data_IF_141449778360
#
_entry.id   IF_141449778360
#
_cell.length_a   1.000
_cell.length_b   1.000
_cell.length_c   1.000
_cell.angle_alpha   90.00
_cell.angle_beta   90.00
_cell.angle_gamma   90.00
#
_symmetry.space_group_name_H-M   'P 1'
#
loop_
_entity.id
_entity.type
_entity.pdbx_description
1 polymer ?
#
# COMPACT_ATOMS: atom_id res chain seq x y z
N UNK A 1 10.11 37.22 -93.03
CA UNK A 1 10.00 36.01 -92.53
C UNK A 1 10.59 35.74 -91.78
N UNK A 2 11.07 36.88 -90.73
CA UNK A 2 12.04 36.57 -89.26
C UNK A 2 11.15 36.41 -87.98
N UNK A 3 10.34 37.07 -88.15
CA UNK A 3 9.28 37.32 -87.03
C UNK A 3 7.72 36.20 -87.28
N UNK A 4 8.33 34.99 -88.00
CA UNK A 4 7.29 34.28 -88.29
C UNK A 4 7.78 32.75 -87.43
N UNK A 5 9.44 32.89 -87.84
CA UNK A 5 10.02 31.71 -86.82
C UNK A 5 10.05 32.03 -85.68
N UNK A 6 10.23 32.92 -84.97
CA UNK A 6 10.02 33.36 -83.59
C UNK A 6 8.95 32.66 -82.74
N UNK A 7 7.95 33.34 -83.45
CA UNK A 7 6.34 32.89 -82.63
C UNK A 7 6.04 31.08 -82.80
N UNK A 8 6.89 30.64 -84.26
CA UNK A 8 6.50 29.07 -83.77
C UNK A 8 7.21 28.71 -82.59
N UNK A 9 8.53 29.20 -82.03
CA UNK A 9 9.43 28.51 -81.27
C UNK A 9 8.49 28.70 -80.35
N UNK A 10 7.89 29.27 -79.85
CA UNK A 10 7.79 30.26 -78.34
C UNK A 10 6.64 29.62 -78.27
N UNK A 11 5.73 29.08 -79.33
CA UNK A 11 4.35 28.35 -79.40
C UNK A 11 4.78 26.86 -78.69
N UNK A 12 6.00 26.50 -79.24
CA UNK A 12 6.67 24.80 -78.88
C UNK A 12 7.25 24.81 -77.82
N UNK A 13 7.39 25.84 -77.44
CA UNK A 13 8.25 25.79 -76.14
C UNK A 13 7.12 25.61 -75.22
N UNK A 14 6.34 26.65 -75.01
CA UNK A 14 5.21 26.39 -74.30
C UNK A 14 4.04 25.36 -74.21
N UNK A 15 4.40 24.75 -75.35
CA UNK A 15 3.09 23.71 -75.56
C UNK A 15 4.11 22.20 -74.90
N UNK A 16 5.67 22.16 -75.25
CA UNK A 16 6.19 21.22 -74.38
C UNK A 16 6.52 21.84 -72.79
N UNK A 17 6.16 23.01 -72.20
CA UNK A 17 6.28 23.25 -70.78
C UNK A 17 4.77 22.70 -70.64
N UNK A 18 3.72 22.95 -71.03
CA UNK A 18 2.76 22.48 -70.70
C UNK A 18 2.41 20.99 -70.67
N UNK A 19 2.88 20.29 -71.27
CA UNK A 19 2.78 18.85 -71.33
C UNK A 19 3.58 18.18 -70.34
N UNK A 20 4.46 18.76 -70.33
CA UNK A 20 5.86 19.15 -68.65
C UNK A 20 5.16 18.99 -67.75
N UNK A 21 4.59 20.18 -67.02
CA UNK A 21 3.30 20.38 -66.35
C UNK A 21 2.11 19.58 -65.77
N UNK A 22 1.66 19.04 -67.21
CA UNK A 22 0.74 18.04 -66.75
C UNK A 22 1.30 16.43 -66.48
N UNK A 23 2.17 16.25 -67.07
CA UNK A 23 2.83 14.60 -66.68
C UNK A 23 3.56 14.95 -65.13
N UNK A 24 4.35 15.98 -64.71
CA UNK A 24 4.42 16.62 -63.45
C UNK A 24 3.28 15.94 -62.24
N UNK A 25 2.09 16.91 -62.84
CA UNK A 25 1.13 16.64 -62.16
C UNK A 25 0.45 15.55 -61.95
N UNK A 26 0.07 14.79 -62.54
CA UNK A 26 -0.66 13.27 -62.76
C UNK A 26 0.30 12.72 -62.26
N UNK A 27 1.63 12.38 -61.97
CA UNK A 27 2.53 11.65 -61.22
C UNK A 27 2.77 11.89 -59.68
N UNK A 28 2.00 13.38 -59.33
CA UNK A 28 2.25 13.93 -57.79
C UNK A 28 0.70 13.51 -57.31
N UNK A 29 -0.35 13.54 -58.58
CA UNK A 29 -1.49 13.06 -57.67
C UNK A 29 -1.67 11.64 -57.59
N UNK A 30 -0.72 10.58 -58.66
CA UNK A 30 -0.60 8.92 -58.39
C UNK A 30 0.02 8.93 -57.35
N UNK A 31 1.53 10.04 -56.88
CA UNK A 31 2.31 9.32 -55.91
C UNK A 31 1.70 9.72 -54.18
N UNK A 32 0.57 10.52 -54.40
CA UNK A 32 -0.22 11.16 -53.29
C UNK A 32 -1.68 9.97 -52.76
N UNK A 33 -2.09 9.78 -53.98
CA UNK A 33 -3.23 8.38 -53.67
C UNK A 33 -2.56 6.95 -53.35
N UNK A 34 -1.11 6.93 -53.90
CA UNK A 34 -0.55 5.71 -53.57
C UNK A 34 0.07 5.86 -51.79
N UNK A 35 0.48 6.92 -51.42
CA UNK A 35 0.76 7.47 -50.08
C UNK A 35 -0.43 7.56 -49.67
N UNK A 36 -1.74 7.96 -49.68
CA UNK A 36 -3.04 8.06 -48.98
C UNK A 36 -3.27 6.44 -49.45
N UNK A 37 -3.16 5.57 -49.64
CA UNK A 37 -3.48 4.25 -49.36
C UNK A 37 -2.75 3.31 -48.38
N UNK A 38 -1.32 3.83 -48.59
CA UNK A 38 -0.39 2.82 -47.64
C UNK A 38 -0.53 3.26 -46.39
N UNK A 39 -1.23 5.01 -46.07
CA UNK A 39 -1.62 5.08 -44.89
C UNK A 39 -2.42 4.64 -44.51
N UNK A 40 -3.67 4.44 -44.69
CA UNK A 40 -5.08 4.04 -44.34
C UNK A 40 -4.43 2.22 -44.10
N UNK A 41 -3.77 2.20 -44.91
CA UNK A 41 -3.24 0.56 -44.54
C UNK A 41 -2.57 0.39 -43.21
N UNK A 42 -1.78 1.08 -43.19
CA UNK A 42 -0.61 1.11 -41.84
C UNK A 42 -1.54 1.79 -40.62
N UNK A 43 -2.36 2.52 -40.79
CA UNK A 43 -3.69 2.82 -39.59
C UNK A 43 -4.55 1.79 -39.59
N UNK A 44 -4.92 0.98 -40.51
CA UNK A 44 -6.00 -0.24 -40.31
C UNK A 44 -5.30 -1.38 -39.55
N UNK A 45 -3.74 -1.92 -40.33
CA UNK A 45 -2.87 -2.50 -39.49
C UNK A 45 -2.86 -2.60 -37.69
N UNK A 46 -2.55 -0.83 -37.61
CA UNK A 46 -2.27 -0.33 -36.05
C UNK A 46 -4.16 -0.79 -35.28
N UNK A 47 -4.73 0.09 -35.93
CA UNK A 47 -6.27 -0.26 -35.21
C UNK A 47 -6.72 -1.56 -35.00
N UNK A 48 -6.55 -2.73 -35.87
CA UNK A 48 -6.69 -4.35 -35.72
C UNK A 48 -5.54 -4.15 -34.66
N UNK A 49 -4.21 -4.16 -34.74
CA UNK A 49 -3.10 -4.56 -33.63
C UNK A 49 -4.28 -3.95 -32.67
N UNK A 50 -4.62 -2.89 -32.01
CA UNK A 50 -5.20 -2.14 -31.03
C UNK A 50 -6.30 -2.51 -30.44
N UNK A 51 -6.96 -3.30 -31.07
CA UNK A 51 -8.61 -4.13 -31.03
C UNK A 51 -7.64 -5.51 -30.35
N UNK A 52 -7.02 -5.86 -31.08
CA UNK A 52 -6.70 -7.60 -30.90
C UNK A 52 -6.01 -7.16 -29.34
N UNK A 53 -4.78 -6.55 -29.27
CA UNK A 53 -4.19 -6.25 -27.91
C UNK A 53 -5.30 -5.70 -26.55
N UNK A 54 -6.03 -5.26 -27.07
CA UNK A 54 -7.89 -4.36 -26.42
C UNK A 54 -8.26 -5.28 -25.78
N UNK A 55 -8.45 -6.38 -26.51
CA UNK A 55 -9.78 -8.05 -26.33
C UNK A 55 -8.79 -8.84 -25.60
N UNK A 56 -7.25 -9.08 -25.86
CA UNK A 56 -6.80 -9.71 -24.94
C UNK A 56 -6.49 -9.51 -23.58
N UNK A 57 -6.18 -8.24 -23.40
CA UNK A 57 -5.98 -7.22 -22.46
C UNK A 57 -7.08 -7.29 -21.19
N UNK A 58 -8.59 -7.47 -21.93
CA UNK A 58 -9.97 -7.52 -21.43
C UNK A 58 -9.79 -8.81 -21.05
N UNK A 59 -9.55 -9.64 -21.74
CA UNK A 59 -10.42 -11.41 -21.01
C UNK A 59 -9.06 -11.53 -20.27
N UNK A 60 -7.87 -11.01 -20.46
CA UNK A 60 -6.80 -11.26 -19.16
C UNK A 60 -7.27 -10.68 -17.81
N UNK A 61 -7.99 -9.15 -17.95
CA UNK A 61 -8.57 -8.85 -16.45
C UNK A 61 -9.56 -9.42 -16.00
N UNK A 62 -10.09 -10.01 -16.77
CA UNK A 62 -12.16 -10.88 -16.66
C UNK A 62 -11.49 -11.90 -15.95
N UNK A 63 -10.17 -12.68 -16.42
CA UNK A 63 -10.07 -14.17 -15.84
C UNK A 63 -9.25 -13.19 -14.59
N UNK A 64 -8.61 -12.37 -14.31
CA UNK A 64 -8.03 -12.52 -13.01
C UNK A 64 -9.17 -11.84 -12.20
N UNK A 65 -10.04 -11.30 -12.45
CA UNK A 65 -11.29 -10.99 -11.59
C UNK A 65 -12.39 -12.16 -11.74
N UNK A 66 -12.18 -12.97 -12.11
CA UNK A 66 -12.63 -14.07 -11.67
C UNK A 66 -12.25 -14.95 -10.59
N UNK A 67 -11.00 -14.98 -10.50
CA UNK A 67 -10.24 -15.73 -9.35
C UNK A 67 -10.98 -15.22 -7.75
N UNK A 68 -11.25 -15.78 -6.83
CA UNK A 68 -11.61 -15.93 -5.48
C UNK A 68 -10.60 -15.01 -5.12
N UNK A 69 -10.86 -13.70 -4.15
CA UNK A 69 -9.97 -13.31 -3.23
C UNK A 69 -8.88 -14.13 -2.42
N UNK A 70 -9.58 -15.46 -1.84
CA UNK A 70 -8.70 -16.04 -1.10
C UNK A 70 -8.85 -15.70 0.55
N UNK A 71 -8.63 -14.32 0.32
CA UNK A 71 -8.33 -13.55 1.97
C UNK A 71 -9.79 -13.31 2.70
N UNK A 72 -8.85 -13.59 3.99
CA UNK A 72 -9.78 -13.53 4.97
C UNK A 72 -9.63 -12.40 5.62
N UNK A 73 -10.16 -11.60 6.11
CA UNK A 73 -9.83 -10.79 7.34
C UNK A 73 -10.08 -10.25 8.52
N UNK A 74 -10.39 -11.59 8.82
CA UNK A 74 -10.52 -11.88 10.39
C UNK A 74 -9.63 -12.22 11.10
N UNK A 75 -9.46 -11.92 12.01
CA UNK A 75 -8.14 -11.56 12.96
C UNK A 75 -7.38 -12.92 13.34
N UNK A 76 -8.33 -14.39 13.21
CA UNK A 76 -7.81 -15.83 13.05
C UNK A 76 -6.63 -16.22 12.04
N UNK A 77 -7.54 -15.56 10.81
CA UNK A 77 -6.62 -15.76 9.72
C UNK A 77 -4.89 -15.63 9.36
N UNK A 78 -4.93 -14.27 10.53
CA UNK A 78 -3.54 -13.81 10.29
C UNK A 78 -2.40 -14.48 11.72
N UNK A 79 -1.12 -14.06 11.41
CA UNK A 79 -0.21 -14.54 12.76
C UNK A 79 -0.62 -13.27 13.61
N UNK A 80 -0.88 -13.73 14.75
CA UNK A 80 -1.03 -13.16 16.25
C UNK A 80 0.40 -13.77 17.33
N UNK A 81 0.66 -12.55 18.10
CA UNK A 81 1.60 -13.11 19.26
C UNK A 81 1.03 -13.14 20.64
N UNK A 82 1.12 -14.27 20.96
CA UNK A 82 0.79 -15.32 21.78
C UNK A 82 1.27 -14.19 23.35
N UNK A 83 0.62 -14.21 24.54
CA UNK A 83 1.42 -13.54 25.86
C UNK A 83 1.34 -14.35 26.49
N UNK A 84 2.61 -14.71 27.02
CA UNK A 84 2.91 -15.23 29.05
C UNK A 84 2.41 -14.15 29.64
N UNK A 85 1.27 -14.42 31.00
CA UNK A 85 1.25 -13.18 31.62
C UNK A 85 1.72 -14.48 33.55
N UNK A 86 2.02 -13.83 34.40
CA UNK A 86 2.02 -14.60 35.57
C UNK A 86 1.50 -13.92 36.52
N UNK A 87 1.46 -14.19 37.88
CA UNK A 87 0.70 -13.78 38.88
C UNK A 87 1.90 -13.61 40.01
N UNK A 88 2.11 -12.41 40.36
CA UNK A 88 3.21 -12.36 41.11
C UNK A 88 2.17 -12.26 42.49
N UNK A 89 3.27 -13.42 43.70
CA UNK A 89 2.80 -13.30 45.10
C UNK A 89 1.31 -12.64 45.83
N UNK A 90 0.35 -13.97 45.57
CA UNK A 90 -1.07 -13.49 46.02
C UNK A 90 -1.52 -11.98 45.41
N UNK A 91 -1.44 -11.65 44.36
CA UNK A 91 -1.89 -10.26 44.19
C UNK A 91 -2.92 -11.33 43.23
N UNK A 92 -4.21 -10.69 42.85
CA UNK A 92 -5.16 -10.71 41.58
C UNK A 92 -4.84 -10.02 40.47
N UNK A 93 -3.27 -9.35 40.21
CA UNK A 93 -3.08 -9.23 38.96
C UNK A 93 -1.70 -9.89 38.28
N UNK A 94 -2.76 -9.83 36.95
CA UNK A 94 -1.60 -10.73 36.31
C UNK A 94 -0.27 -9.31 35.05
N UNK A 95 0.82 -10.02 35.38
CA UNK A 95 1.79 -9.16 35.03
C UNK A 95 2.07 -9.66 33.49
N UNK A 96 2.41 -8.99 32.63
CA UNK A 96 3.03 -9.70 31.35
C UNK A 96 4.55 -10.26 31.47
N UNK A 97 4.39 -11.73 31.43
CA UNK A 97 6.07 -11.49 31.62
C UNK A 97 6.91 -11.91 30.03
N UNK A 98 6.32 -12.81 29.09
CA UNK A 98 7.05 -12.66 27.74
C UNK A 98 5.66 -13.03 26.57
N UNK A 99 6.08 -12.56 25.46
CA UNK A 99 5.43 -12.48 24.69
C UNK A 99 5.78 -13.50 23.50
N UNK A 100 5.55 -14.82 22.81
CA UNK A 100 5.67 -15.33 21.67
C UNK A 100 5.08 -15.37 20.48
N UNK A 101 5.89 -14.75 19.60
CA UNK A 101 5.36 -14.44 18.49
C UNK A 101 7.09 -15.07 17.32
N UNK A 102 6.39 -15.79 16.27
CA UNK A 102 7.59 -16.26 14.99
C UNK A 102 8.51 -15.01 14.49
N UNK A 103 7.78 -14.47 13.50
CA UNK A 103 8.80 -13.47 12.87
C UNK A 103 8.19 -11.82 13.14
N UNK A 104 7.47 -11.85 13.35
CA UNK A 104 6.15 -11.00 13.41
C UNK A 104 5.30 -10.29 14.61
N UNK A 105 5.59 -9.25 15.62
CA UNK A 105 4.62 -9.07 16.33
C UNK A 105 3.14 -8.26 16.39
N UNK A 106 2.50 -9.00 16.43
CA UNK A 106 1.01 -8.66 15.86
C UNK A 106 0.48 -8.82 17.28
N UNK A 107 -0.34 -7.68 17.49
CA UNK A 107 -1.63 -7.92 18.36
C UNK A 107 -2.76 -6.92 17.93
N UNK A 108 -3.39 -8.11 17.09
CA UNK A 108 -5.09 -7.64 16.97
C UNK A 108 -6.09 -6.73 17.71
N UNK A 109 -6.68 -5.72 17.22
CA UNK A 109 -7.76 -4.81 18.05
C UNK A 109 -8.44 -4.52 17.32
N UNK A 110 -9.71 -4.73 17.66
CA UNK A 110 -10.93 -4.64 16.92
C UNK A 110 -11.39 -3.32 16.64
N UNK A 111 -11.82 -2.92 15.66
CA UNK A 111 -12.43 -1.59 15.01
C UNK A 111 -12.88 -0.74 16.25
N UNK A 112 -13.74 -0.85 16.89
CA UNK A 112 -14.04 -0.43 18.36
C UNK A 112 -13.14 0.20 19.52
N UNK A 113 -12.15 -0.44 19.25
CA UNK A 113 -11.12 0.01 20.35
C UNK A 113 -9.80 0.51 19.53
N UNK A 114 -10.02 1.00 18.07
CA UNK A 114 -9.12 1.92 18.01
C UNK A 114 -9.65 3.02 17.32
N UNK A 115 -9.07 3.86 18.28
CA UNK A 115 -9.85 5.26 18.34
C UNK A 115 -9.96 6.30 16.76
N UNK A 116 -10.66 7.28 16.87
CA UNK A 116 -11.06 7.62 15.78
C UNK A 116 -10.20 8.58 15.19
N UNK A 117 -9.42 8.96 16.17
CA UNK A 117 -7.83 9.95 15.75
C UNK A 117 -7.19 9.27 14.69
N UNK A 118 -6.79 7.59 15.32
CA UNK A 118 -6.35 6.71 14.70
C UNK A 118 -6.91 6.37 13.17
N UNK A 119 -8.04 5.83 12.77
CA UNK A 119 -8.42 5.92 11.74
C UNK A 119 -8.22 7.31 10.80
N UNK A 120 -8.86 8.43 11.14
CA UNK A 120 -8.74 9.57 10.82
C UNK A 120 -7.10 9.87 10.49
N UNK A 121 -5.97 9.82 11.10
CA UNK A 121 -4.55 10.10 10.72
C UNK A 121 -3.89 9.24 9.58
N UNK A 122 -4.61 7.67 9.47
CA UNK A 122 -4.25 7.27 8.24
C UNK A 122 -5.12 7.33 6.83
N UNK A 123 -6.59 7.82 7.30
CA UNK A 123 -6.86 7.86 6.31
C UNK A 123 -6.63 9.21 5.45
N UNK A 124 -6.12 10.51 6.35
CA UNK A 124 -6.16 11.54 5.81
C UNK A 124 -4.56 11.96 5.06
N UNK A 125 -3.65 10.78 5.81
CA UNK A 125 -2.29 10.74 4.74
C UNK A 125 -1.95 9.75 3.86
N UNK A 126 -2.71 8.17 3.98
CA UNK A 126 -2.46 7.54 2.98
C UNK A 126 -3.67 7.61 1.50
N UNK A 127 -4.71 7.72 1.99
CA UNK A 127 -6.00 8.14 1.30
C UNK A 127 -6.98 8.76 1.56
N UNK A 128 -6.93 10.31 1.13
CA UNK A 128 -8.45 10.70 1.93
C UNK A 128 -9.25 11.11 1.19
N UNK A 129 -9.55 10.39 0.54
CA UNK A 129 -10.77 9.97 -0.28
C UNK A 129 -11.48 8.50 -0.33
N UNK A 130 -10.72 7.34 0.65
CA UNK A 130 -10.89 6.13 0.96
C UNK A 130 -12.63 5.99 1.09
N UNK A 131 -13.25 6.87 1.62
CA UNK A 131 -14.62 6.29 2.14
C UNK A 131 -15.58 6.76 0.16
N UNK A 132 -14.85 7.30 -0.43
CA UNK A 132 -15.42 8.15 -1.95
C UNK A 132 -14.92 6.78 -3.17
N UNK A 133 -14.42 5.93 -2.69
CA UNK A 133 -13.83 5.05 -3.94
C UNK A 133 -14.56 4.05 -3.58
N UNK A 134 -14.32 2.51 -4.63
CA UNK A 134 -14.49 1.47 -3.99
C UNK A 134 -13.06 0.63 -4.44
N UNK A 135 -12.34 0.61 -3.75
CA UNK A 135 -10.92 0.15 -3.80
C UNK A 135 -10.06 0.91 -4.52
N UNK A 136 -10.47 1.50 -5.51
CA UNK A 136 -9.19 1.74 -6.53
C UNK A 136 -9.81 3.09 -6.77
N UNK A 137 -8.84 4.14 -6.24
CA UNK A 137 -9.04 5.90 -7.00
C UNK A 137 -8.34 6.07 -8.29
N UNK A 138 -8.88 6.20 -9.01
CA UNK A 138 -9.01 6.16 -10.41
C UNK A 138 -8.26 7.38 -10.90
N UNK A 139 -8.70 9.01 -10.25
CA UNK A 139 -7.84 9.86 -10.49
C UNK A 139 -6.33 10.37 -10.08
N UNK A 140 -6.13 9.50 -8.73
CA UNK A 140 -5.01 9.08 -8.26
C UNK A 140 -4.20 8.41 -9.66
N UNK A 141 -4.79 7.27 -9.29
CA UNK A 141 -3.92 6.45 -10.14
C UNK A 141 -3.21 6.80 -11.66
N UNK A 142 -4.51 7.15 -12.57
CA UNK A 142 -4.03 7.81 -13.49
C UNK A 142 -3.19 9.52 -13.64
N UNK A 143 -3.20 10.10 -12.55
CA UNK A 143 -2.25 10.82 -11.79
C UNK A 143 -0.81 10.55 -11.87
N UNK A 144 -0.42 9.64 -11.06
CA UNK A 144 0.43 8.82 -10.68
C UNK A 144 0.95 8.23 -11.97
N UNK A 145 0.75 7.44 -12.82
CA UNK A 145 0.89 6.54 -13.94
C UNK A 145 1.29 8.61 -14.96
N UNK A 146 0.88 9.62 -15.03
CA UNK A 146 0.85 10.35 -15.78
C UNK A 146 2.24 11.32 -15.60
N UNK A 147 2.63 11.20 -14.03
CA UNK A 147 3.88 11.99 -13.38
C UNK A 147 5.03 11.23 -13.65
N UNK A 148 4.98 9.69 -13.60
CA UNK A 148 5.75 8.99 -13.95
C UNK A 148 6.09 8.97 -15.33
N UNK A 149 5.17 8.94 -16.35
CA UNK A 149 5.47 9.64 -17.69
C UNK A 149 6.19 10.65 -17.89
N UNK A 150 6.20 11.84 -17.22
CA UNK A 150 6.49 12.85 -17.36
C UNK A 150 7.90 13.30 -16.42
N UNK A 151 8.08 12.25 -15.42
CA UNK A 151 9.79 12.37 -14.81
C UNK A 151 9.06 13.10 -13.11
N UNK A 152 8.22 13.46 -13.38
CA UNK A 152 7.76 14.09 -11.83
C UNK A 152 7.42 13.26 -10.87
N UNK A 153 8.03 13.67 -9.80
CA UNK A 153 8.13 13.00 -8.46
C UNK A 153 6.18 12.64 -8.07
N UNK A 154 5.94 11.01 -7.97
CA UNK A 154 4.63 10.47 -7.85
C UNK A 154 4.43 10.85 -6.45
N UNK A 155 3.39 11.43 -5.97
CA UNK A 155 2.74 11.29 -4.87
C UNK A 155 2.36 9.47 -4.99
N UNK A 156 1.89 8.68 -3.59
CA UNK A 156 1.59 7.09 -4.16
C UNK A 156 0.65 7.49 -4.42
N UNK A 157 -0.23 6.46 -5.26
CA UNK A 157 -1.02 6.60 -6.21
C UNK A 157 -2.33 5.02 -5.59
N UNK A 158 -1.54 4.86 -4.73
CA UNK A 158 -2.65 3.23 -3.56
C UNK A 158 -3.28 3.79 -3.17
N UNK A 159 -4.12 3.09 -3.10
CA UNK A 159 -5.30 3.30 -1.98
C UNK A 159 -5.21 2.15 -0.85
N UNK A 160 -5.53 3.14 0.72
CA UNK A 160 -5.67 1.55 1.77
C UNK A 160 -6.03 0.05 1.31
N UNK A 161 -6.64 0.32 0.59
CA UNK A 161 -7.19 -1.26 0.00
C UNK A 161 -6.51 -1.94 -0.73
N UNK A 162 -5.99 -1.21 -1.65
CA UNK A 162 -4.72 -1.79 -2.25
C UNK A 162 -3.57 -2.30 -1.12
N UNK A 163 -2.75 -1.59 -0.84
CA UNK A 163 -2.26 -1.53 0.12
C UNK A 163 -2.41 -2.57 1.19
N UNK A 164 -3.23 -3.25 1.94
CA UNK A 164 -3.99 -4.19 2.32
C UNK A 164 -3.69 -5.33 1.59
N UNK A 165 -3.93 -5.47 0.41
CA UNK A 165 -4.01 -6.35 -0.65
C UNK A 165 -2.55 -6.74 -0.46
N UNK A 166 -1.48 -5.81 -0.40
CA UNK A 166 0.10 -6.13 -1.00
C UNK A 166 0.39 -6.89 0.55
N UNK A 167 0.23 -6.07 1.65
CA UNK A 167 0.70 -7.00 2.74
C UNK A 167 0.23 -7.96 3.28
N UNK A 168 -1.25 -8.25 2.73
CA UNK A 168 -1.24 -9.28 3.32
C UNK A 168 -1.39 -10.68 2.00
N UNK A 169 -1.04 -10.55 0.72
CA UNK A 169 -0.34 -11.45 0.10
C UNK A 169 1.26 -11.45 -0.13
N UNK A 170 1.83 -10.61 0.23
CA UNK A 170 3.16 -10.43 0.74
C UNK A 170 3.57 -10.61 -1.02
N UNK A 171 3.16 -10.16 -1.61
CA UNK A 171 3.37 -10.07 -3.20
C UNK A 171 4.31 -8.63 -3.19
N UNK A 172 5.80 -8.65 -3.02
CA UNK A 172 6.79 -7.63 -3.05
C UNK A 172 7.11 -7.21 -4.64
N UNK A 173 6.64 -8.23 -5.81
CA UNK A 173 7.53 -8.78 -6.91
C UNK A 173 6.93 -6.82 -7.96
N UNK A 174 8.06 -6.47 -8.51
CA UNK A 174 7.76 -5.10 -9.07
C UNK A 174 7.34 -5.63 -10.72
N UNK A 175 5.85 -5.66 -10.54
CA UNK A 175 5.62 -5.79 -12.33
C UNK A 175 4.24 -5.15 -12.18
N UNK A 176 3.58 -5.14 -14.13
CA UNK A 176 2.46 -4.61 -13.97
C UNK A 176 1.60 -5.23 -14.04
N UNK A 177 1.57 -7.15 -13.76
CA UNK A 177 0.63 -7.93 -13.98
C UNK A 177 0.51 -8.36 -12.57
N UNK A 178 1.61 -7.81 -11.53
CA UNK A 178 1.28 -7.64 -9.98
C UNK A 178 0.10 -6.50 -9.54
N UNK A 179 0.31 -5.31 -10.28
CA UNK A 179 -0.09 -4.36 -9.78
C UNK A 179 -1.78 -4.25 -10.66
N UNK A 180 -2.20 -5.11 -11.89
CA UNK A 180 -3.39 -5.98 -11.89
C UNK A 180 -4.10 -6.51 -11.12
N UNK A 181 -3.35 -7.44 -10.81
CA UNK A 181 -3.69 -8.65 -9.72
C UNK A 181 -4.23 -7.71 -8.39
N UNK A 182 -3.51 -6.70 -7.88
CA UNK A 182 -3.98 -5.95 -6.79
C UNK A 182 -4.84 -4.76 -6.63
N UNK A 183 -4.89 -4.65 -8.05
CA UNK A 183 -6.51 -3.84 -8.32
C UNK A 183 -7.46 -4.43 -8.65
N UNK A 184 -7.27 -5.73 -9.01
CA UNK A 184 -8.73 -6.53 -9.07
C UNK A 184 -9.24 -6.75 -8.12
N UNK A 185 -7.99 -7.89 -7.25
CA UNK A 185 -8.70 -8.19 -5.90
C UNK A 185 -8.70 -6.71 -4.53
N UNK A 186 -8.54 -5.75 -4.73
CA UNK A 186 -9.11 -4.38 -4.05
C UNK A 186 -10.45 -3.83 -4.38
N UNK A 187 -10.54 -3.94 -5.81
CA UNK A 187 -12.28 -4.26 -5.91
C UNK A 187 -13.68 -5.38 -5.61
N UNK A 188 -12.87 -6.18 -5.27
CA UNK A 188 -13.23 -7.66 -5.21
C UNK A 188 -13.73 -7.53 -3.77
N UNK A 189 -12.34 -7.15 -2.62
CA UNK A 189 -12.47 -7.37 -0.98
C UNK A 189 -13.60 -6.13 -1.14
N UNK A 190 -13.95 -4.57 -1.54
CA UNK A 190 -14.95 -3.52 -1.26
C UNK A 190 -16.01 -4.53 -1.90
N UNK A 191 -16.16 -5.42 -2.14
CA UNK A 191 -17.30 -5.98 -2.47
C UNK A 191 -18.04 -6.85 -1.33
N UNK A 192 -17.22 -7.37 -0.44
CA UNK A 192 -16.90 -8.73 0.03
C UNK A 192 -16.82 -8.33 1.41
N UNK A 193 -16.12 -6.97 1.72
CA UNK A 193 -16.21 -6.10 3.50
C UNK A 193 -16.49 -4.56 3.39
N UNK A 194 -17.10 -4.85 4.75
CA UNK A 194 -17.37 -2.84 4.56
C UNK A 194 -16.15 -2.07 4.64
N UNK A 195 -16.20 -0.70 4.54
CA UNK A 195 -14.74 0.07 4.53
C UNK A 195 -14.22 -0.09 6.25
N UNK A 196 -14.83 -0.10 7.02
CA UNK A 196 -14.82 -0.17 8.61
C UNK A 196 -13.93 -1.39 8.68
N UNK A 197 -14.32 -2.82 7.71
CA UNK A 197 -13.57 -3.82 8.21
C UNK A 197 -12.36 -3.79 7.64
N UNK A 198 -12.27 -3.24 6.43
CA UNK A 198 -10.82 -2.97 5.67
C UNK A 198 -10.27 -1.96 5.97
N UNK A 199 -10.07 -0.69 6.74
CA UNK A 199 -9.54 -0.10 7.50
C UNK A 199 -8.94 -0.47 8.57
N UNK A 200 -10.25 -1.49 9.77
CA UNK A 200 -9.69 -2.42 10.37
C UNK A 200 -8.54 -3.56 10.49
N UNK A 201 -8.07 -4.19 9.32
CA UNK A 201 -7.81 -5.30 8.99
C UNK A 201 -6.58 -4.71 8.13
N UNK A 202 -6.70 -3.09 7.51
CA UNK A 202 -5.38 -2.10 7.38
C UNK A 202 -4.39 -1.99 8.47
N UNK A 203 -5.02 -1.79 9.66
CA UNK A 203 -4.48 -1.01 10.94
C UNK A 203 -3.89 -2.10 11.71
N UNK A 204 -4.31 -3.17 11.51
CA UNK A 204 -3.70 -4.66 12.40
C UNK A 204 -2.54 -5.42 11.49
N UNK A 205 -2.75 -4.54 10.32
CA UNK A 205 -1.24 -5.57 9.37
C UNK A 205 -0.41 -4.59 8.65
N UNK A 206 -0.42 -3.78 8.84
CA UNK A 206 0.52 -2.52 8.17
C UNK A 206 1.79 -2.44 8.92
N UNK A 207 2.78 -2.81 8.21
CA UNK A 207 4.14 -2.67 9.01
C UNK A 207 4.82 -1.48 9.22
N UNK A 208 5.17 -1.03 10.50
CA UNK A 208 5.51 -0.01 11.60
C UNK A 208 6.82 -0.10 11.90
N UNK A 209 7.69 -0.70 11.39
CA UNK A 209 9.10 -0.87 11.53
C UNK A 209 9.37 -1.32 12.98
N UNK A 210 10.31 -2.08 13.37
CA UNK A 210 10.82 -2.80 14.22
C UNK A 210 10.00 -3.96 14.73
N UNK A 211 9.62 -4.34 13.47
CA UNK A 211 9.06 -5.77 13.56
C UNK A 211 7.56 -5.98 14.20
N UNK A 212 6.94 -4.09 14.53
CA UNK A 212 5.61 -4.11 14.47
C UNK A 212 4.70 -4.01 13.53
N UNK A 213 3.89 -5.13 13.90
CA UNK A 213 2.50 -4.99 12.63
C UNK A 213 1.49 -4.68 13.46
N UNK A 214 0.46 -3.63 13.03
CA UNK A 214 -0.38 -3.40 13.75
C UNK A 214 -0.35 -2.09 14.36
N UNK A 215 -1.20 -1.44 14.39
CA UNK A 215 -1.73 -0.07 15.68
C UNK A 215 -1.04 -0.47 16.72
N UNK A 216 -1.65 -1.35 17.45
CA UNK A 216 -1.40 -1.62 19.46
C UNK A 216 -0.22 -2.14 19.09
N UNK A 217 0.57 -2.94 18.57
CA UNK A 217 2.49 -3.30 18.58
C UNK A 217 3.15 -2.16 18.24
N UNK A 218 2.75 -1.29 17.68
CA UNK A 218 3.31 -0.17 17.17
C UNK A 218 2.96 0.85 18.71
N UNK A 219 1.66 1.16 19.16
CA UNK A 219 1.57 1.94 20.22
C UNK A 219 2.22 1.48 21.58
N UNK A 220 2.44 0.27 21.80
CA UNK A 220 3.00 -0.24 23.03
C UNK A 220 4.92 -0.10 22.68
N UNK A 221 5.13 -0.42 21.79
CA UNK A 221 6.64 0.05 21.24
C UNK A 221 7.12 1.38 21.77
N UNK A 222 6.49 2.21 20.88
CA UNK A 222 6.82 3.70 20.80
C UNK A 222 6.05 4.72 22.06
N UNK A 223 5.11 4.55 22.78
CA UNK A 223 4.31 5.13 23.57
C UNK A 223 4.45 4.09 25.57
N UNK A 224 4.09 2.80 25.15
CA UNK A 224 4.01 2.30 25.95
C UNK A 224 2.70 1.97 26.82
N UNK A 225 1.83 2.00 25.80
CA UNK A 225 0.10 1.91 26.17
C UNK A 225 -0.42 1.29 25.12
N UNK A 226 -1.82 1.17 24.88
CA UNK A 226 -2.46 0.90 24.02
C UNK A 226 -3.24 1.73 23.22
N UNK A 227 -3.16 1.03 21.88
CA UNK A 227 -3.49 2.21 21.33
C UNK A 227 -4.91 3.24 21.21
N UNK A 228 -5.66 2.48 22.28
CA UNK A 228 -6.89 3.10 22.46
C UNK A 228 -6.52 4.43 23.93
N UNK A 229 -5.56 4.40 24.49
CA UNK A 229 -4.96 5.28 24.88
C UNK A 229 -4.29 6.81 24.16
N UNK A 230 -3.77 6.64 22.73
CA UNK A 230 -3.01 6.95 22.55
C UNK A 230 -3.31 8.90 21.88
N UNK A 231 -2.74 9.87 22.46
CA UNK A 231 -3.71 10.97 21.95
C UNK A 231 -3.27 10.87 20.65
N UNK A 232 -3.94 12.25 19.85
CA UNK A 232 -4.34 12.79 18.17
C UNK A 232 -2.31 12.60 17.36
N UNK A 233 -1.75 13.41 18.64
CA UNK A 233 -0.53 13.62 18.05
C UNK A 233 0.21 11.81 18.27
N UNK A 234 -0.05 11.52 18.90
CA UNK A 234 1.02 9.92 18.92
C UNK A 234 0.24 9.26 17.92
N UNK A 235 -1.33 9.10 17.89
CA UNK A 235 -1.79 8.15 16.19
C UNK A 235 -0.75 9.33 15.24
N UNK A 236 -0.97 10.54 14.63
CA UNK A 236 -0.41 10.92 13.77
C UNK A 236 1.24 10.18 13.97
N UNK A 237 1.52 10.90 14.77
CA UNK A 237 3.31 9.84 15.09
C UNK A 237 3.42 8.11 14.27
N UNK A 238 2.71 7.36 14.70
CA UNK A 238 2.28 6.05 13.81
C UNK A 238 1.93 5.93 12.39
N UNK A 239 0.92 6.97 12.29
CA UNK A 239 0.39 6.77 10.66
C UNK A 239 1.63 7.73 10.34
N UNK A 240 2.34 7.99 10.47
CA UNK A 240 3.89 9.01 9.89
C UNK A 240 4.36 7.82 9.11
N UNK A 241 4.61 6.66 9.89
CA UNK A 241 5.75 5.46 9.79
C UNK A 241 5.25 5.02 8.89
N UNK A 242 3.69 4.94 7.92
CA UNK A 242 3.75 3.77 7.11
C UNK A 242 4.48 3.71 5.55
N UNK A 243 4.51 5.13 4.84
CA UNK A 243 4.95 5.25 3.77
C UNK A 243 5.88 4.88 3.87
N UNK A 244 6.97 5.01 4.74
CA UNK A 244 8.24 4.44 4.77
C UNK A 244 9.21 4.21 6.36
N UNK A 245 8.86 2.81 6.91
CA UNK A 245 9.21 2.30 8.46
C UNK A 245 10.40 3.20 8.25
N UNK A 246 11.54 2.44 7.40
CA UNK A 246 13.23 2.76 7.93
C UNK A 246 13.37 3.78 7.94
N UNK A 247 13.05 5.34 7.24
CA UNK A 247 12.79 6.75 7.11
C UNK A 247 11.96 7.54 8.49
N UNK A 248 11.32 6.79 8.75
CA UNK A 248 9.74 7.60 9.45
C UNK A 248 10.27 6.92 10.89
N UNK A 249 11.20 6.17 11.16
CA UNK A 249 11.20 5.28 12.53
C UNK A 249 11.61 6.22 13.73
N UNK A 250 10.57 6.64 14.61
CA UNK A 250 11.11 7.94 15.49
C UNK A 250 11.89 7.66 16.98
N UNK A 251 12.28 6.55 16.80
CA UNK A 251 13.65 6.11 17.47
C UNK A 251 14.84 5.84 17.32
N UNK A 252 14.74 6.20 15.73
CA UNK A 252 16.47 6.00 15.13
C UNK A 252 16.21 7.53 14.35
N UNK A 253 15.11 7.77 13.83
CA UNK A 253 14.97 9.53 13.33
C UNK A 253 13.73 10.25 14.30
N UNK A 254 13.83 10.42 15.37
CA UNK A 254 13.10 11.28 15.95
C UNK A 254 12.48 12.62 15.20
N UNK A 255 13.44 13.41 14.64
CA UNK A 255 13.15 14.40 13.41
C UNK A 255 12.67 14.44 12.58
N UNK A 256 12.64 13.34 11.57
CA UNK A 256 12.03 13.26 10.64
C UNK A 256 10.76 12.63 10.98
N UNK A 257 10.58 11.63 12.30
CA UNK A 257 8.91 11.17 12.51
C UNK A 257 8.51 12.29 13.03
N UNK A 258 9.04 13.84 13.70
CA UNK A 258 8.65 14.94 13.74
C UNK A 258 7.97 15.44 12.61
N UNK A 259 8.48 15.94 11.51
CA UNK A 259 8.60 16.65 10.76
C UNK A 259 7.05 15.71 9.70
N UNK A 260 7.40 14.65 9.87
CA UNK A 260 5.83 13.66 8.97
C UNK A 260 4.67 13.63 9.59
N UNK A 261 4.73 13.69 11.52
CA UNK A 261 3.51 13.84 12.32
C UNK A 261 3.51 15.23 11.93
N UNK A 262 3.72 16.22 11.75
CA UNK A 262 3.37 17.64 11.51
C UNK A 262 2.56 17.64 10.42
N UNK A 263 3.13 16.95 9.43
CA UNK A 263 2.53 16.83 8.26
C UNK A 263 0.82 16.03 8.36
N UNK A 264 0.79 15.19 9.22
CA UNK A 264 -0.21 13.86 9.30
C UNK A 264 -0.97 14.86 10.04
N UNK A 265 -1.14 15.44 11.16
CA UNK A 265 -1.88 16.51 11.86
C UNK A 265 -2.57 17.64 11.07
N UNK A 266 -1.22 18.35 9.89
CA UNK A 266 -2.10 19.48 9.27
C UNK A 266 -3.04 18.99 8.13
N UNK A 267 -2.61 17.54 7.29
CA UNK A 267 -3.88 17.22 7.03
C UNK A 267 -5.06 16.84 7.49
N UNK A 268 -4.97 16.23 8.71
CA UNK A 268 -6.25 16.11 9.59
C UNK A 268 -6.93 17.55 9.64
N UNK A 269 -6.45 18.62 9.72
CA UNK A 269 -7.10 19.73 9.97
C UNK A 269 -7.73 20.41 8.95
N UNK A 270 -6.73 20.22 7.75
CA UNK A 270 -7.17 20.60 6.27
C UNK A 270 -8.52 19.98 5.83
N UNK A 271 -8.45 18.47 6.24
CA UNK A 271 -9.31 17.88 5.79
C UNK A 271 -10.31 17.46 7.14
N UNK A 272 -10.43 18.78 7.87
CA UNK A 272 -11.62 19.02 9.11
C UNK A 272 -11.79 17.99 9.72
N UNK A 273 -11.13 16.70 9.64
CA UNK A 273 -10.94 15.84 10.80
C UNK A 273 -11.18 16.06 12.35
N UNK A 274 -9.93 17.08 12.47
CA UNK A 274 -9.96 17.78 13.92
C UNK A 274 -10.01 19.11 13.47
N UNK A 275 -10.61 19.37 14.61
CA UNK A 275 -11.01 21.35 14.96
C UNK A 275 -9.97 21.81 15.74
N UNK A 276 -10.01 22.91 15.41
CA UNK A 276 -8.50 23.96 15.78
C UNK A 276 -8.03 23.95 17.35
N UNK A 277 -8.68 23.76 17.94
CA UNK A 277 -8.03 23.86 19.42
C UNK A 277 -7.39 22.34 19.25
N UNK A 278 -8.06 21.29 19.15
CA UNK A 278 -7.09 19.67 18.60
C UNK A 278 -6.16 19.74 18.28
N UNK A 279 -6.18 20.69 16.76
CA UNK A 279 -4.94 20.84 16.10
C UNK A 279 -4.10 22.04 16.77
N UNK A 280 -3.74 22.87 17.25
CA UNK A 280 -3.23 23.25 18.45
C UNK A 280 -2.58 22.46 19.62
N UNK A 281 -3.26 21.93 20.27
CA UNK A 281 -3.09 20.57 21.03
C UNK A 281 -1.48 19.55 20.74
N UNK A 282 -2.72 18.99 19.53
CA UNK A 282 -1.38 18.34 18.55
C UNK A 282 -0.24 18.76 18.45
N UNK A 283 -0.08 19.84 17.60
CA UNK A 283 1.27 20.53 17.26
C UNK A 283 1.59 20.92 18.65
N UNK A 284 1.17 21.39 20.01
CA UNK A 284 2.25 21.43 20.81
C UNK A 284 2.31 20.45 21.56
N UNK A 285 2.16 19.39 21.19
CA UNK A 285 1.65 18.02 22.17
C UNK A 285 3.78 17.46 21.25
N UNK A 286 3.13 17.51 19.95
CA UNK A 286 4.40 16.73 18.87
C UNK A 286 5.90 18.04 19.00
N UNK A 287 5.41 19.16 19.40
CA UNK A 287 6.92 19.71 19.70
C UNK A 287 7.87 19.25 20.56
N UNK A 288 6.94 18.12 21.98
CA UNK A 288 7.99 17.69 23.08
C UNK A 288 7.41 16.54 22.63
N UNK A 289 7.21 15.46 22.03
CA UNK A 289 6.40 13.98 22.21
C UNK A 289 8.03 13.85 22.55
N UNK A 290 8.10 12.13 23.32
CA UNK A 290 9.06 11.69 23.72
C UNK A 290 8.54 10.04 23.22
N UNK A 291 9.48 9.23 22.67
CA UNK A 291 9.01 7.96 22.45
C UNK A 291 9.91 6.76 23.71
N UNK A 292 9.40 6.08 23.89
CA UNK A 292 9.92 4.61 25.24
C UNK A 292 10.62 3.72 24.51
N UNK A 293 10.51 3.36 23.63
CA UNK A 293 11.49 2.49 22.64
C UNK A 293 11.41 1.00 23.35
N UNK A 294 11.82 0.21 22.90
CA UNK A 294 12.55 -1.02 23.97
C UNK A 294 12.84 -0.98 25.23
N UNK A 295 12.14 -1.26 26.24
CA UNK A 295 12.44 -1.32 27.63
C UNK A 295 12.90 -2.63 27.64
N UNK A 296 14.46 -1.97 28.07
CA UNK A 296 14.82 -3.54 29.16
C UNK A 296 13.99 -3.66 29.83
N UNK A 297 14.29 -4.73 30.31
CA UNK A 297 13.91 -4.95 31.54
C UNK A 297 14.00 -4.45 32.80
N UNK A 298 13.75 -3.91 34.01
CA UNK A 298 14.68 -3.22 34.55
C UNK A 298 15.29 -4.00 35.95
N UNK A 299 15.77 -5.65 35.14
CA UNK A 299 16.58 -6.52 35.63
C UNK A 299 17.82 -6.66 35.11
N UNK A 300 17.99 -5.47 34.29
CA UNK A 300 19.99 -5.47 33.52
C UNK A 300 20.58 -5.11 34.56
N UNK A 301 20.80 -5.74 35.61
CA UNK A 301 21.66 -5.41 37.03
C UNK A 301 22.59 -6.45 36.43
N UNK A 302 23.79 -6.88 36.24
CA UNK A 302 24.94 -7.73 36.36
C UNK A 302 24.30 -8.83 35.04
N UNK A 303 25.32 -9.19 33.97
CA UNK A 303 26.54 -10.08 33.65
C UNK A 303 25.81 -11.42 32.60
N UNK A 304 26.03 -10.63 31.72
CA UNK A 304 26.53 -11.70 30.20
C UNK A 304 25.64 -13.15 30.36
N UNK A 305 24.44 -12.85 31.15
CA UNK A 305 23.09 -14.35 30.49
C UNK A 305 22.20 -13.92 29.23
N UNK A 306 23.01 -14.19 27.86
CA UNK A 306 22.58 -14.68 27.00
C UNK A 306 21.27 -15.63 27.42
N UNK A 307 20.09 -14.86 27.11
CA UNK A 307 18.83 -15.73 27.07
C UNK A 307 18.61 -16.72 27.57
N UNK A 308 18.83 -16.76 28.91
CA UNK A 308 18.12 -17.99 29.35
C UNK A 308 17.19 -18.33 30.09
N UNK A 309 16.53 -18.94 28.69
CA UNK A 309 15.13 -19.74 28.76
C UNK A 309 14.86 -20.60 29.71
N UNK A 310 14.37 -19.54 30.62
CA UNK A 310 14.02 -20.23 32.15
C UNK A 310 13.08 -21.18 31.94
N UNK A 311 13.85 -23.08 32.48
CA UNK A 311 13.61 -24.07 32.31
C UNK A 311 12.37 -24.41 32.07
N UNK A 312 11.20 -23.34 33.15
CA UNK A 312 10.13 -23.40 33.63
C UNK A 312 9.57 -22.86 32.39
N UNK A 313 9.96 -22.35 31.67
CA UNK A 313 8.84 -21.45 30.59
C UNK A 313 8.86 -22.42 29.23
N UNK A 314 9.86 -23.08 29.26
CA UNK A 314 10.75 -24.54 28.25
C UNK A 314 9.20 -25.74 28.83
N UNK A 315 9.03 -25.71 30.17
CA UNK A 315 8.08 -26.57 30.14
C UNK A 315 6.66 -26.47 30.51
N UNK A 316 6.16 -24.96 30.47
CA UNK A 316 4.91 -24.31 30.48
C UNK A 316 4.67 -24.79 28.32
N UNK A 317 5.70 -24.57 27.83
CA UNK A 317 5.83 -24.30 26.94
C UNK A 317 5.40 -26.03 25.54
N UNK A 318 6.01 -26.94 26.30
CA UNK A 318 5.64 -28.11 25.99
C UNK A 318 4.73 -28.63 26.49
N UNK A 319 4.13 -28.41 27.52
CA UNK A 319 2.69 -28.71 28.10
C UNK A 319 1.87 -27.80 27.75
N UNK A 320 1.47 -26.88 27.11
CA UNK A 320 0.84 -25.75 26.14
C UNK A 320 0.68 -26.98 24.83
N UNK A 321 2.06 -27.17 24.06
CA UNK A 321 1.92 -27.71 22.83
C UNK A 321 1.14 -29.06 22.96
N UNK A 322 1.56 -30.08 24.02
CA UNK A 322 0.78 -31.13 24.19
C UNK A 322 -1.10 -30.82 24.71
N UNK A 323 -1.01 -29.72 25.33
CA UNK A 323 -2.68 -29.46 25.89
C UNK A 323 -3.45 -28.92 24.27
N UNK A 324 -2.82 -28.19 23.81
CA UNK A 324 -3.63 -27.52 22.47
C UNK A 324 -3.60 -28.89 20.92
N UNK A 325 -2.06 -29.55 21.24
CA UNK A 325 -2.33 -30.54 20.38
C UNK A 325 -3.50 -31.82 20.82
N UNK A 326 -3.72 -31.94 21.34
CA UNK A 326 -5.12 -32.59 22.25
C UNK A 326 -6.14 -32.13 22.02
N UNK A 327 -6.22 -30.73 22.31
CA UNK A 327 -7.78 -29.82 22.51
C UNK A 327 -8.25 -30.13 20.99
N UNK A 328 -7.39 -29.91 20.58
CA UNK A 328 -7.75 -29.18 18.13
C UNK A 328 -6.93 -30.38 17.60
N UNK A 329 -6.76 -31.87 18.09
CA UNK A 329 -6.81 -33.43 17.60
C UNK A 329 -6.00 -32.50 16.54
N UNK A 330 -4.54 -32.11 16.51
CA UNK A 330 -3.60 -32.36 15.62
C UNK A 330 -2.08 -32.61 16.42
N UNK A 331 -1.18 -32.49 15.44
CA UNK A 331 0.35 -33.21 15.82
C UNK A 331 1.14 -31.80 16.93
N UNK A 332 1.74 -32.20 17.64
CA UNK A 332 2.92 -31.50 18.53
C UNK A 332 2.76 -30.03 17.80
N UNK A 333 4.09 -30.40 16.29
CA UNK A 333 4.51 -29.78 15.59
C UNK A 333 3.42 -28.24 14.99
N UNK A 334 2.17 -28.81 14.91
CA UNK A 334 0.81 -28.10 14.57
C UNK A 334 0.62 -27.32 15.54
N UNK A 335 0.79 -27.93 16.74
CA UNK A 335 -0.17 -26.80 18.53
C UNK A 335 1.33 -26.02 18.46
N UNK A 336 2.39 -26.36 18.36
CA UNK A 336 3.61 -25.30 18.32
C UNK A 336 3.19 -23.95 17.04
N UNK A 337 3.01 -24.50 15.82
CA UNK A 337 2.96 -23.25 15.05
C UNK A 337 1.80 -22.51 15.53
N UNK A 338 0.78 -23.08 15.76
CA UNK A 338 -0.61 -22.19 16.38
C UNK A 338 -0.18 -21.31 17.33
N UNK A 339 0.79 -21.86 18.35
CA UNK A 339 1.02 -21.07 19.63
C UNK A 339 1.90 -19.59 19.12
N UNK A 340 2.84 -19.82 18.27
CA UNK A 340 3.39 -18.33 17.23
C UNK A 340 2.63 -17.60 16.38
N UNK A 341 1.51 -18.39 16.35
CA UNK A 341 0.67 -17.82 15.11
C UNK A 341 -0.72 -17.34 15.22
N UNK A 342 -1.50 -17.64 16.18
CA UNK A 342 -2.63 -17.50 16.38
C UNK A 342 -3.34 -16.55 17.62
N UNK A 343 -2.17 -16.20 18.72
CA UNK A 343 -2.23 -15.72 19.61
C UNK A 343 -2.96 -16.11 20.86
N UNK A 344 -2.70 -16.67 21.87
CA UNK A 344 -3.21 -17.31 23.01
C UNK A 344 -3.35 -16.27 24.55
#
# INVERSE_FOLDING_TARGET
MRNKRETDISQYKDLQQNELSKKADGGAKRFFRGFGKFLITVCSVCLVALLITGISLAVYIFTLASEPTGIDLKAKSMNQTSRIYIQKDNSKEFTEYQKLYDTENRIWVDNQDIPQAMKDAVVAIEDKRFFDHNGVDWGRTLSAVANLATGSDSYGGSTITQQLIKNITDDNEVSITRKLREITKALKLEQEYTKDQILEAYLNVVNFGNNCQGVESAAQLYFGKSIKECSIAECAAIAGITQNPSRWNPLVFPENNKERREIVINEMYDQKKITKDEFDAAMKESATMKFVGWQASDDDDDDDEADVQNWYIDQVFRDLQKDIAKYYNISESAASSKLYTEGL
#
